data_IF_277810714683
#
_entry.id   IF_277810714683
#
_cell.length_a   1.000
_cell.length_b   1.000
_cell.length_c   1.000
_cell.angle_alpha   90.00
_cell.angle_beta   90.00
_cell.angle_gamma   90.00
#
_symmetry.space_group_name_H-M   'P 1'
#
loop_
_entity.id
_entity.type
_entity.pdbx_description
1 polymer ?
#
# COMPACT_ATOMS: atom_id res chain seq x y z
N UNK A 1 -1.92 -22.87 12.79
CA UNK A 1 -1.19 -21.79 13.44
C UNK A 1 -1.90 -21.42 14.50
N UNK A 2 -1.54 -20.62 15.47
CA UNK A 2 -2.21 -20.27 16.55
C UNK A 2 -3.10 -18.82 16.08
N UNK A 3 -4.07 -18.78 16.80
CA UNK A 3 -4.77 -17.45 15.41
C UNK A 3 -4.33 -16.15 16.03
N UNK A 4 -4.44 -15.93 17.07
CA UNK A 4 -3.14 -14.97 18.25
C UNK A 4 -2.32 -14.43 17.10
N UNK A 5 -1.39 -15.42 16.99
CA UNK A 5 -0.40 -15.02 15.47
C UNK A 5 -0.76 -14.71 14.08
N UNK A 6 -1.73 -15.36 13.76
CA UNK A 6 -2.33 -14.51 12.66
C UNK A 6 -3.39 -13.71 12.54
N UNK A 7 -3.48 -13.34 13.32
CA UNK A 7 -4.22 -11.48 13.76
C UNK A 7 -2.69 -11.17 13.47
N UNK A 8 -1.58 -10.88 14.94
CA UNK A 8 -0.71 -10.60 14.70
C UNK A 8 0.38 -9.99 13.45
N UNK A 9 0.09 -11.16 12.56
CA UNK A 9 0.98 -11.02 11.16
C UNK A 9 -0.01 -10.11 10.07
N UNK A 10 -1.40 -10.73 10.45
CA UNK A 10 -2.25 -9.69 9.66
C UNK A 10 -2.24 -7.77 10.22
N UNK A 11 -2.41 -7.57 11.40
CA UNK A 11 -2.39 -6.32 11.61
C UNK A 11 -1.00 -5.44 11.43
N UNK A 12 0.17 -6.35 11.40
CA UNK A 12 1.21 -6.14 10.58
C UNK A 12 1.43 -5.39 9.11
N UNK A 13 1.07 -6.73 8.81
CA UNK A 13 0.49 -6.19 6.92
C UNK A 13 -0.33 -5.20 6.76
N UNK A 14 -1.53 -4.52 7.28
CA UNK A 14 -2.25 -3.72 7.48
C UNK A 14 -1.24 -2.40 8.02
N UNK A 15 -0.69 -2.41 8.88
CA UNK A 15 0.50 -1.17 9.14
C UNK A 15 1.05 -1.18 8.45
N UNK A 16 1.89 -1.82 7.62
CA UNK A 16 2.69 -1.50 6.47
C UNK A 16 2.06 -1.05 5.07
N UNK A 17 1.02 -1.73 4.78
CA UNK A 17 -0.04 -1.07 3.81
C UNK A 17 -0.54 0.37 3.57
N UNK A 18 -0.37 0.58 4.87
CA UNK A 18 -1.47 2.55 5.21
C UNK A 18 -0.23 2.98 5.43
N UNK A 19 1.47 2.37 5.91
CA UNK A 19 2.17 3.29 5.67
C UNK A 19 2.89 3.66 4.25
N UNK A 20 3.31 2.32 3.35
CA UNK A 20 3.15 2.54 2.23
C UNK A 20 1.95 3.44 0.89
N UNK A 21 0.90 3.51 1.33
CA UNK A 21 -0.40 3.86 0.78
C UNK A 21 0.03 5.49 1.73
N UNK A 22 0.33 6.34 2.53
CA UNK A 22 0.26 7.09 2.64
C UNK A 22 2.02 7.68 2.78
N UNK A 23 3.09 6.97 1.89
CA UNK A 23 4.25 7.39 0.86
C UNK A 23 3.60 7.63 -0.14
N UNK A 24 3.03 6.81 -0.90
CA UNK A 24 2.16 7.30 -2.35
C UNK A 24 1.20 8.56 -2.41
N UNK A 25 0.08 9.14 -1.30
CA UNK A 25 -0.34 9.77 -1.33
C UNK A 25 0.81 11.41 -0.75
N UNK A 26 1.77 10.73 -0.51
CA UNK A 26 2.31 12.16 -0.03
C UNK A 26 2.67 12.54 -1.48
N UNK A 27 3.50 11.64 -2.08
CA UNK A 27 4.31 11.68 -3.72
C UNK A 27 2.90 12.62 -4.49
N UNK A 28 2.21 11.74 -4.46
CA UNK A 28 1.14 12.63 -5.36
C UNK A 28 1.04 13.65 -5.22
N UNK A 29 0.83 14.07 -3.63
CA UNK A 29 0.45 15.57 -3.78
C UNK A 29 1.19 16.49 -3.51
N UNK A 30 2.44 16.28 -3.33
CA UNK A 30 3.71 16.46 -4.08
C UNK A 30 3.79 17.19 -5.68
N UNK A 31 3.31 16.25 -6.51
CA UNK A 31 3.41 15.73 -7.80
C UNK A 31 2.37 16.97 -8.44
N UNK A 32 0.99 16.66 -7.44
CA UNK A 32 -0.33 18.34 -7.57
C UNK A 32 0.32 19.33 -7.32
N UNK A 33 1.15 19.50 -6.40
CA UNK A 33 1.55 20.90 -5.71
C UNK A 33 2.98 21.65 -6.98
N UNK A 34 3.38 21.12 -7.78
CA UNK A 34 4.10 21.36 -8.59
C UNK A 34 3.47 21.08 -10.59
N UNK A 35 2.73 20.23 -10.35
CA UNK A 35 1.81 20.97 -11.35
C UNK A 35 1.01 22.05 -11.67
N UNK A 36 0.29 22.09 -9.82
CA UNK A 36 -0.57 23.59 -9.87
C UNK A 36 0.19 24.90 -10.03
N UNK A 37 1.46 24.64 -9.54
CA UNK A 37 2.53 26.11 -10.05
C UNK A 37 3.16 25.91 -11.15
N UNK A 38 2.57 25.64 -12.38
CA UNK A 38 3.34 25.25 -13.50
C UNK A 38 4.40 24.53 -14.14
N UNK A 39 5.10 23.93 -12.85
CA UNK A 39 6.22 23.05 -13.36
C UNK A 39 6.09 21.03 -13.13
N UNK A 40 5.50 20.95 -14.36
CA UNK A 40 4.93 20.12 -14.61
C UNK A 40 5.89 18.85 -15.28
N UNK A 41 7.34 19.43 -15.50
CA UNK A 41 8.28 18.30 -15.77
C UNK A 41 8.84 18.20 -14.60
N UNK A 42 8.57 18.21 -13.27
CA UNK A 42 8.88 17.95 -11.99
C UNK A 42 7.65 17.26 -11.13
N UNK A 43 6.42 17.54 -11.46
CA UNK A 43 5.14 16.78 -11.13
C UNK A 43 4.95 15.19 -11.80
N UNK A 44 5.62 15.28 -13.19
CA UNK A 44 6.13 14.24 -13.60
C UNK A 44 7.00 12.84 -13.27
N UNK A 45 8.22 13.90 -13.13
CA UNK A 45 9.27 13.19 -12.51
C UNK A 45 8.75 12.60 -11.05
N UNK A 46 8.05 13.57 -10.21
CA UNK A 46 7.62 13.00 -8.73
C UNK A 46 6.47 11.44 -9.09
N UNK A 47 5.87 12.00 -9.77
CA UNK A 47 4.16 10.87 -10.04
C UNK A 47 5.04 9.65 -10.46
N UNK A 48 6.22 9.34 -11.06
CA UNK A 48 6.49 8.10 -11.46
C UNK A 48 7.38 7.53 -10.13
N UNK A 49 7.41 8.25 -8.88
CA UNK A 49 7.92 7.66 -7.63
C UNK A 49 6.96 6.75 -7.08
N UNK A 50 5.48 7.38 -7.40
CA UNK A 50 4.18 6.57 -7.03
C UNK A 50 4.34 5.19 -7.07
N UNK A 51 4.32 4.38 -8.14
CA UNK A 51 4.14 2.93 -8.44
C UNK A 51 4.86 2.29 -7.22
N UNK A 52 5.96 2.62 -6.89
CA UNK A 52 6.67 1.82 -6.24
C UNK A 52 6.34 1.12 -4.60
N UNK A 53 5.70 2.32 -3.85
CA UNK A 53 4.96 2.31 -2.96
C UNK A 53 3.33 2.18 -2.67
N UNK A 54 2.94 2.02 -3.77
CA UNK A 54 1.34 1.39 -4.61
C UNK A 54 1.30 -0.22 -4.79
N UNK A 55 2.75 -0.24 -5.15
CA UNK A 55 2.80 -1.56 -5.37
C UNK A 55 3.06 -2.72 -4.51
N UNK A 56 3.80 -2.28 -3.90
CA UNK A 56 4.22 -2.75 -2.43
C UNK A 56 3.59 -2.85 -1.40
N UNK A 57 2.20 -2.07 -1.67
CA UNK A 57 0.85 -2.35 -0.23
C UNK A 57 -0.12 -3.11 -0.95
N UNK A 58 -0.47 -3.14 -2.54
CA UNK A 58 -1.08 -4.23 -3.31
C UNK A 58 -0.35 -5.48 -3.24
N UNK A 59 1.00 -5.69 -2.81
CA UNK A 59 1.73 -6.57 -3.06
C UNK A 59 1.06 -7.61 -0.89
N UNK A 60 1.67 -6.68 -0.35
CA UNK A 60 1.20 -6.83 0.75
C UNK A 60 -0.70 -7.56 1.63
N UNK A 61 -1.29 -6.29 0.52
CA UNK A 61 -2.75 -6.97 0.51
C UNK A 61 -2.97 -8.01 -0.08
N UNK A 62 -2.37 -8.33 -1.09
CA UNK A 62 -2.38 -10.44 -1.92
C UNK A 62 -2.10 -10.75 -0.81
N UNK A 63 -0.63 -10.75 -0.13
CA UNK A 63 -0.65 -11.59 0.82
C UNK A 63 -1.22 -11.81 1.87
N UNK A 64 -1.79 -10.87 2.71
CA UNK A 64 -2.62 -11.16 4.19
C UNK A 64 -3.79 -11.58 3.33
N UNK A 65 -4.58 -11.18 3.10
CA UNK A 65 -5.57 -12.15 1.87
C UNK A 65 -5.65 -13.16 1.64
N UNK A 66 -4.28 -13.95 1.37
CA UNK A 66 -3.92 -15.30 0.80
C UNK A 66 -3.53 -16.08 2.44
N UNK A 67 -2.85 -15.18 3.39
CA UNK A 67 -3.19 -16.41 4.46
C UNK A 67 -4.48 -16.24 5.50
N UNK A 68 -4.76 -15.23 4.93
CA UNK A 68 -6.25 -15.06 5.58
C UNK A 68 -7.07 -16.56 5.04
N UNK A 69 -7.25 -16.93 3.93
CA UNK A 69 -7.49 -17.79 3.21
C UNK A 69 -7.34 -19.34 3.66
N UNK A 70 -5.82 -18.91 3.58
CA UNK A 70 -5.31 -20.56 3.79
C UNK A 70 -5.43 -20.82 5.38
N UNK A 71 -5.08 -20.10 6.36
CA UNK A 71 -5.49 -19.86 7.75
C UNK A 71 -6.46 -20.12 8.64
N UNK A 72 -7.95 -18.97 7.92
CA UNK A 72 -9.00 -18.75 8.82
C UNK A 72 -9.87 -19.79 8.16
N UNK A 73 -9.64 -20.10 6.67
CA UNK A 73 -10.82 -21.05 6.42
C UNK A 73 -11.81 -20.00 5.53
N UNK A 74 -12.07 -18.74 5.54
CA UNK A 74 -13.00 -18.07 4.73
C UNK A 74 -13.14 -18.77 3.56
N UNK A 75 -13.88 -19.37 2.79
CA UNK A 75 -14.32 -19.60 0.88
C UNK A 75 -15.21 -18.05 1.33
N UNK A 76 -14.19 -16.94 0.29
CA UNK A 76 -15.12 -15.55 0.13
C UNK A 76 -16.31 -16.03 -0.99
N UNK A 77 -17.43 -15.95 -0.19
CA UNK A 77 -18.82 -15.86 -1.35
C UNK A 77 -18.53 -14.57 -1.70
#
# INVERSE_FOLDING_TARGET
>A
MDQAAADAVVKNFLHHIQRDLQEAASIAKAAEVCAASGNLQAAVKMVMNFEDPAHRAQQMLNAALLIRRELMGDELD
#
